data_IF_193864598131
#
_entry.id   IF_193864598131
#
_cell.length_a   1.000
_cell.length_b   1.000
_cell.length_c   1.000
_cell.angle_alpha   90.00
_cell.angle_beta   90.00
_cell.angle_gamma   90.00
#
_symmetry.space_group_name_H-M   'P 1'
#
loop_
_entity.id
_entity.type
_entity.pdbx_description
1 polymer ?
#
# COMPACT_ATOMS: atom_id res chain seq x y z
N UNK A 1 -9.23 -8.65 0.00
CA UNK A 1 -8.38 -8.66 -0.42
C UNK A 1 -8.02 -6.89 -0.82
N UNK A 2 -7.35 -6.18 0.20
CA UNK A 2 -6.88 -4.53 0.10
C UNK A 2 -5.86 -4.43 -0.16
N UNK A 3 -5.71 -4.22 -1.44
CA UNK A 3 -4.42 -3.85 -2.72
C UNK A 3 -4.05 -2.75 -2.57
N UNK A 4 -2.31 -3.06 -2.08
CA UNK A 4 -2.42 -1.21 -1.66
C UNK A 4 -1.02 -1.46 -2.54
N UNK A 5 -0.11 -0.25 -2.92
CA UNK A 5 1.42 -0.34 -4.02
C UNK A 5 2.63 -0.63 -3.28
N UNK A 6 2.95 -1.08 -3.77
CA UNK A 6 4.44 -1.64 -3.22
C UNK A 6 5.36 -0.31 -2.11
N UNK A 7 4.48 0.97 -2.59
CA UNK A 7 5.79 1.72 -1.57
C UNK A 7 4.71 2.25 -0.46
N UNK A 8 3.61 1.82 -0.51
CA UNK A 8 2.48 2.06 0.55
C UNK A 8 2.89 0.78 1.64
N UNK A 9 3.40 -0.73 1.37
CA UNK A 9 3.47 -1.64 1.84
C UNK A 9 5.12 -1.87 2.63
N UNK A 10 5.64 -1.13 1.58
CA UNK A 10 7.40 -0.82 2.23
C UNK A 10 7.28 0.19 3.15
N UNK A 11 6.34 1.71 3.25
CA UNK A 11 6.56 2.21 4.51
C UNK A 11 5.56 1.75 5.45
N UNK A 12 4.63 0.57 5.43
CA UNK A 12 3.78 -0.12 6.44
C UNK A 12 4.69 -0.88 7.13
N UNK A 13 5.67 -2.00 6.33
CA UNK A 13 6.52 -3.15 7.12
C UNK A 13 8.08 -2.60 7.50
N UNK A 14 8.29 -0.79 7.23
CA UNK A 14 9.15 -0.34 7.65
C UNK A 14 10.80 -1.18 6.95
N UNK A 15 10.27 -1.78 5.55
CA UNK A 15 11.37 -1.94 4.56
C UNK A 15 11.48 -1.26 3.58
N UNK A 16 12.45 -1.88 2.67
CA UNK A 16 12.39 -1.39 1.28
C UNK A 16 11.75 -1.73 0.50
N UNK A 17 11.41 -1.00 -1.03
CA UNK A 17 10.19 -1.56 -1.74
C UNK A 17 11.18 -2.49 -2.45
N UNK A 18 12.34 -2.47 -2.48
CA UNK A 18 12.67 -3.67 -3.18
C UNK A 18 13.02 -5.34 -2.49
N UNK A 19 12.61 -5.25 -1.08
CA UNK A 19 12.50 -6.47 -0.75
C UNK A 19 11.04 -6.54 -0.52
N UNK A 20 10.05 -6.00 -0.14
CA UNK A 20 8.34 -6.01 -1.00
C UNK A 20 8.31 -6.31 -2.14
N UNK A 21 9.22 -6.29 -3.33
CA UNK A 21 9.73 -6.55 -4.79
C UNK A 21 9.91 -7.95 -4.89
N UNK A 22 10.75 -8.48 -3.73
CA UNK A 22 11.28 -9.93 -3.92
C UNK A 22 10.86 -11.00 -2.97
N UNK A 23 9.34 -10.35 -1.94
CA UNK A 23 8.56 -10.64 -1.60
C UNK A 23 7.58 -11.64 -2.80
N UNK A 24 7.09 -10.65 -3.32
CA UNK A 24 6.12 -10.67 -4.23
C UNK A 24 6.79 -12.20 -5.25
N UNK A 25 8.29 -11.41 -5.71
CA UNK A 25 8.98 -12.76 -6.58
C UNK A 25 9.19 -14.03 -6.06
N UNK A 26 9.24 -14.04 -4.63
CA UNK A 26 9.79 -15.31 -3.90
C UNK A 26 7.89 -16.31 -3.10
N UNK A 27 6.94 -15.53 -3.88
CA UNK A 27 5.94 -15.94 -4.24
C UNK A 27 4.65 -15.80 -1.83
N UNK A 28 5.86 -14.67 -1.45
CA UNK A 28 5.47 -14.69 0.05
C UNK A 28 4.21 -13.84 0.06
N UNK A 29 4.15 -13.29 -0.78
CA UNK A 29 3.02 -12.12 -0.83
C UNK A 29 1.68 -12.10 -2.46
N UNK A 30 0.81 -12.26 -2.41
CA UNK A 30 0.01 -12.11 -3.49
C UNK A 30 -0.23 -10.46 -4.29
N UNK A 31 0.06 -10.64 -5.56
CA UNK A 31 0.19 -9.09 -5.87
C UNK A 31 -0.44 -9.39 -7.24
N UNK A 32 -0.83 -8.34 -7.83
CA UNK A 32 -1.60 -7.88 -8.90
C UNK A 32 -0.85 -6.66 -9.80
N UNK A 33 -0.07 -6.71 -10.61
CA UNK A 33 0.21 -6.40 -11.47
C UNK A 33 -0.73 -5.02 -12.38
N UNK A 34 -0.55 -4.24 -12.55
CA UNK A 34 -1.73 -3.33 -13.27
C UNK A 34 -1.10 -2.13 -14.22
N UNK A 35 -0.74 -2.52 -15.17
CA UNK A 35 0.21 -1.73 -16.03
C UNK A 35 1.95 -2.26 -15.80
N UNK A 36 2.32 -0.99 -15.50
CA UNK A 36 3.67 -1.03 -14.94
C UNK A 36 4.12 -0.88 -13.20
N UNK A 37 2.74 -0.52 -12.69
CA UNK A 37 2.68 -0.50 -11.11
C UNK A 37 2.34 -1.97 -10.51
N UNK A 38 2.47 -2.26 -9.63
CA UNK A 38 2.78 -3.57 -8.63
C UNK A 38 1.79 -3.39 -7.45
N UNK A 39 0.49 -3.63 -7.05
CA UNK A 39 0.09 -3.95 -5.99
C UNK A 39 0.03 -5.03 -5.17
N UNK A 40 -0.02 -4.89 -3.94
CA UNK A 40 0.48 -6.17 -3.02
C UNK A 40 -1.00 -6.36 -2.39
N UNK A 41 -1.44 -7.72 -1.92
CA UNK A 41 -2.62 -8.17 -0.86
C UNK A 41 -1.84 -7.67 0.31
N UNK A 42 -1.63 -6.56 1.05
CA UNK A 42 -0.63 -6.45 2.27
C UNK A 42 -1.77 -7.22 3.63
N UNK A 43 -2.56 -7.09 3.47
CA UNK A 43 -3.88 -7.53 4.43
C UNK A 43 -3.41 -8.94 4.58
N UNK A 44 -4.10 -9.96 3.54
CA UNK A 44 -3.39 -11.57 3.83
C UNK A 44 -2.24 -11.46 4.09
N UNK A 45 -1.43 -11.18 3.73
CA UNK A 45 0.08 -11.15 4.44
C UNK A 45 0.20 -10.87 5.76
N UNK A 46 -0.30 -9.77 6.28
CA UNK A 46 0.06 -9.61 7.98
C UNK A 46 -0.93 -10.42 8.31
N UNK A 47 -2.66 -11.32 8.15
CA UNK A 47 -3.04 -12.08 8.58
C UNK A 47 -2.41 -13.25 8.68
N UNK A 48 -1.68 -13.85 7.43
CA UNK A 48 -0.74 -15.13 7.62
C UNK A 48 -0.04 -15.39 8.37
N UNK A 49 0.33 -13.73 9.21
CA UNK A 49 1.87 -13.39 10.23
C UNK A 49 1.22 -13.23 11.09
N UNK A 50 -0.17 -13.62 11.22
CA UNK A 50 -0.92 -13.63 13.12
C UNK A 50 -0.70 -11.64 13.29
N UNK A 51 -1.06 -10.79 12.43
CA UNK A 51 -0.97 -9.50 12.56
C UNK A 51 -1.93 -9.15 12.67
N UNK A 52 -3.30 -8.28 13.04
CA UNK A 52 -4.38 -7.42 13.01
C UNK A 52 -4.06 -7.02 11.71
N UNK A 53 -4.42 -6.70 10.60
CA UNK A 53 -4.27 -5.72 9.81
C UNK A 53 -5.05 -4.35 9.92
N UNK A 54 -6.35 -4.48 10.71
CA UNK A 54 -7.42 -3.59 11.06
C UNK A 54 -7.02 -1.97 11.61
N UNK A 55 -6.46 -2.22 12.20
CA UNK A 55 -5.09 -0.53 13.03
C UNK A 55 -4.69 0.14 11.78
N UNK A 56 -3.58 -0.82 11.28
CA UNK A 56 -2.77 -0.41 10.14
C UNK A 56 -3.43 0.51 9.07
N UNK A 57 -5.09 -0.17 7.90
CA UNK A 57 -6.19 -0.08 7.44
C UNK A 57 -6.66 1.17 7.79
N UNK A 58 -7.21 1.22 9.05
CA UNK A 58 -7.86 2.57 9.48
C UNK A 58 -7.06 3.86 9.30
N UNK A 59 -5.91 3.55 9.97
CA UNK A 59 -4.78 4.64 10.16
C UNK A 59 -4.48 5.56 8.31
N UNK A 60 -4.63 4.27 7.44
CA UNK A 60 -4.60 4.77 5.88
C UNK A 60 -5.89 5.41 5.88
N UNK A 61 -7.15 5.10 6.00
CA UNK A 61 -8.20 5.79 5.84
C UNK A 61 -8.51 6.94 6.18
N UNK A 62 -8.37 7.37 7.76
CA UNK A 62 -7.79 8.90 7.99
C UNK A 62 -7.10 9.48 7.30
N UNK A 63 -5.67 8.97 7.34
CA UNK A 63 -4.94 9.65 6.48
C UNK A 63 -5.31 10.60 5.14
N UNK A 64 -5.91 9.31 4.07
CA UNK A 64 -7.11 9.79 2.93
C UNK A 64 -7.89 11.09 3.24
N UNK A 65 -8.70 10.64 4.47
CA UNK A 65 -9.58 11.60 4.84
C UNK A 65 -9.31 13.35 5.06
N UNK A 66 -7.97 13.27 5.93
CA UNK A 66 -7.19 13.91 6.29
C UNK A 66 -6.15 14.73 5.41
N UNK A 67 -5.58 13.98 3.82
CA UNK A 67 -5.37 14.85 2.99
C UNK A 67 -5.65 15.77 3.19
N UNK A 68 -4.66 17.04 2.88
CA UNK A 68 -5.60 18.37 2.48
C UNK A 68 -5.97 18.20 0.82
N UNK A 69 -7.08 18.89 0.42
CA UNK A 69 -7.70 18.53 -0.95
C UNK A 69 -6.43 19.78 -1.58
N UNK A 70 -5.54 19.22 -2.43
CA UNK A 70 -5.18 20.17 -3.28
C UNK A 70 -5.74 21.42 -3.96
N UNK A 71 -6.08 22.45 -3.77
CA UNK A 71 -6.62 23.78 -4.08
C UNK A 71 -6.13 23.49 -5.23
N UNK A 72 -7.37 23.37 -6.70
CA UNK A 72 -6.41 23.55 -8.07
C UNK A 72 -6.66 25.09 -8.10
N UNK A 73 -5.16 26.03 -8.28
CA UNK A 73 -4.90 26.73 -8.84
C UNK A 73 -5.28 26.97 -10.44
N UNK A 74 -6.49 27.26 -10.36
CA UNK A 74 -7.13 27.63 -11.77
C UNK A 74 -5.87 29.37 -12.26
N UNK A 75 -5.09 28.53 -12.87
CA UNK A 75 -4.30 29.37 -13.64
C UNK A 75 -5.02 30.10 -15.10
N UNK A 76 -5.83 31.27 -14.91
CA UNK A 76 -6.04 32.09 -15.78
C UNK A 76 -5.24 32.98 -16.70
N UNK A 77 -5.08 32.67 -17.45
CA UNK A 77 -4.63 33.43 -18.30
C UNK A 77 -5.25 34.52 -19.13
#
# INVERSE_FOLDING_TARGET
MRLVSVSEAAHFLAVSRATVRNWCLQGKINFIQIGDFIHVDLWSFLESRGINPEPIFASLEERKKNAPKTRRTKKTA
#
